data_IF_641008425833
#
_entry.id   IF_641008425833
#
_cell.length_a   1.000
_cell.length_b   1.000
_cell.length_c   1.000
_cell.angle_alpha   90.00
_cell.angle_beta   90.00
_cell.angle_gamma   90.00
#
_symmetry.space_group_name_H-M   'P 1'
#
loop_
_entity.id
_entity.type
_entity.pdbx_description
1 polymer ?
#
# COMPACT_ATOMS: atom_id res chain seq x y z
N UNK A 1 6.71 21.35 -8.80
CA UNK A 1 5.79 19.95 -9.08
C UNK A 1 7.14 19.06 -10.11
N UNK A 2 7.08 17.92 -9.07
CA UNK A 2 7.87 16.99 -9.63
C UNK A 2 7.75 16.44 -10.96
N UNK A 3 7.96 16.05 -12.00
CA UNK A 3 7.25 15.48 -13.21
C UNK A 3 7.74 13.67 -13.34
N UNK A 4 6.78 13.36 -13.90
CA UNK A 4 7.19 11.61 -13.66
C UNK A 4 8.10 11.37 -14.30
N UNK A 5 8.65 10.32 -14.38
CA UNK A 5 10.12 9.84 -15.29
C UNK A 5 9.04 9.25 -16.56
N UNK A 6 9.98 8.99 -17.62
CA UNK A 6 8.84 8.50 -19.02
C UNK A 6 8.34 7.23 -18.69
N UNK A 7 9.56 6.20 -18.35
CA UNK A 7 9.10 4.71 -17.76
C UNK A 7 7.27 5.02 -16.78
N UNK A 8 7.49 6.16 -15.78
CA UNK A 8 5.77 5.97 -15.00
C UNK A 8 4.87 6.12 -16.17
N UNK A 9 4.66 7.25 -17.03
CA UNK A 9 3.69 7.51 -18.10
C UNK A 9 3.78 6.11 -19.08
N UNK A 10 4.89 5.77 -19.56
CA UNK A 10 5.06 4.46 -20.04
C UNK A 10 3.68 2.95 -19.65
N UNK A 11 4.27 2.67 -18.24
CA UNK A 11 3.80 1.46 -17.71
C UNK A 11 2.41 2.16 -17.04
N UNK A 12 1.80 3.29 -17.10
CA UNK A 12 0.26 3.41 -16.69
C UNK A 12 -0.44 3.76 -17.94
N UNK A 13 0.26 3.72 -18.97
CA UNK A 13 -0.73 3.67 -20.58
C UNK A 13 -0.60 2.66 -20.53
N UNK A 14 0.40 1.50 -20.34
CA UNK A 14 -0.16 -0.19 -20.62
C UNK A 14 -1.24 -0.63 -19.47
N UNK A 15 -1.29 -0.37 -18.39
CA UNK A 15 -2.55 -0.79 -17.33
C UNK A 15 -3.72 -0.24 -17.67
N UNK A 16 -3.80 1.57 -17.48
CA UNK A 16 -4.72 1.97 -17.40
C UNK A 16 -5.47 2.44 -18.40
N UNK A 17 -5.53 1.41 -19.46
CA UNK A 17 -6.48 1.43 -20.89
C UNK A 17 -7.90 0.51 -20.59
N UNK A 18 -8.48 0.56 -21.84
CA UNK A 18 -9.98 0.19 -21.37
C UNK A 18 -9.83 -1.72 -21.34
N UNK A 19 -10.38 -1.81 -20.04
CA UNK A 19 -10.36 -3.65 -19.92
C UNK A 19 -11.48 -3.90 -19.54
N UNK A 20 -12.19 -5.23 -19.38
CA UNK A 20 -13.17 -6.21 -18.81
C UNK A 20 -13.69 -5.64 -18.24
N UNK A 21 -15.22 -5.54 -17.59
CA UNK A 21 -15.76 -4.85 -16.27
C UNK A 21 -15.38 -5.43 -14.92
N UNK A 22 -15.51 -6.83 -15.41
CA UNK A 22 -15.12 -7.58 -14.36
C UNK A 22 -13.08 -7.13 -13.39
N UNK A 23 -11.90 -6.76 -14.41
CA UNK A 23 -11.35 -6.29 -13.76
C UNK A 23 -11.37 -4.59 -13.16
N UNK A 24 -12.32 -4.13 -13.62
CA UNK A 24 -12.83 -2.88 -13.22
C UNK A 24 -13.22 -2.40 -11.66
N UNK A 25 -14.11 -3.86 -11.36
CA UNK A 25 -14.34 -4.55 -10.41
C UNK A 25 -13.66 -4.99 -9.17
N UNK A 26 -13.06 -5.66 -9.43
CA UNK A 26 -11.78 -5.99 -8.66
C UNK A 26 -10.80 -5.39 -8.35
N UNK A 27 -10.16 -3.94 -9.27
CA UNK A 27 -9.35 -3.17 -8.96
C UNK A 27 -10.13 -1.84 -8.20
N UNK A 28 -11.11 -2.13 -8.65
CA UNK A 28 -11.90 -0.95 -7.39
C UNK A 28 -11.72 -1.37 -5.90
N UNK A 29 -12.86 -3.13 -6.09
CA UNK A 29 -12.31 -3.89 -4.67
C UNK A 29 -11.29 -3.52 -3.68
N UNK A 30 -9.92 -3.71 -4.64
CA UNK A 30 -8.25 -3.87 -3.86
C UNK A 30 -8.19 -2.73 -3.71
N UNK A 31 -9.10 -1.29 -4.04
CA UNK A 31 -8.44 -0.20 -3.46
C UNK A 31 -9.19 0.27 -2.51
N UNK A 32 -10.66 -0.31 -2.10
CA UNK A 32 -11.30 0.27 -1.54
C UNK A 32 -10.86 0.44 0.04
N UNK A 33 -11.00 1.21 0.73
CA UNK A 33 -10.73 1.44 2.28
C UNK A 33 -11.42 0.50 3.17
N UNK A 34 -12.80 -0.08 3.03
CA UNK A 34 -13.28 -0.52 3.72
C UNK A 34 -12.83 -1.84 3.85
N UNK A 35 -12.72 -2.60 2.84
CA UNK A 35 -12.40 -4.23 2.00
C UNK A 35 -10.88 -4.26 2.56
N UNK A 36 -10.31 -3.31 2.79
CA UNK A 36 -8.85 -3.46 2.90
C UNK A 36 -8.68 -2.95 5.13
N UNK A 37 -9.69 -2.37 5.04
CA UNK A 37 -9.91 -2.32 6.65
C UNK A 37 -10.31 -3.92 7.33
N UNK A 38 -11.09 -4.31 6.55
CA UNK A 38 -11.95 -5.71 6.67
C UNK A 38 -10.77 -6.72 7.37
N UNK A 39 -10.22 -7.05 5.86
CA UNK A 39 -8.31 -7.73 5.71
C UNK A 39 -8.04 -7.62 6.66
N UNK A 40 -7.41 -5.98 6.86
CA UNK A 40 -6.65 -5.68 8.08
C UNK A 40 -7.27 -6.42 9.77
N UNK A 41 -8.84 -5.95 10.00
CA UNK A 41 -9.03 -6.95 10.84
C UNK A 41 -8.67 -8.21 11.47
N UNK A 42 -9.21 -8.63 10.08
CA UNK A 42 -9.43 -10.40 10.10
C UNK A 42 -8.08 -10.68 10.14
N UNK A 43 -7.15 -10.30 9.84
CA UNK A 43 -5.32 -10.38 9.86
C UNK A 43 -4.87 -9.89 11.43
N UNK A 44 -5.37 -9.14 11.70
CA UNK A 44 -5.03 -9.13 13.45
C UNK A 44 -5.88 -10.01 14.35
N UNK A 45 -7.09 -10.12 13.90
CA UNK A 45 -7.74 -11.38 14.61
C UNK A 45 -6.97 -12.52 14.84
N UNK A 46 -6.87 -13.09 13.35
CA UNK A 46 -5.61 -14.54 12.96
C UNK A 46 -4.75 -14.16 13.92
N UNK A 47 -3.47 -13.20 13.22
CA UNK A 47 -1.67 -13.33 14.13
C UNK A 47 -2.46 -13.20 15.91
N UNK A 48 -3.39 -12.62 16.22
CA UNK A 48 -3.87 -12.97 17.57
C UNK A 48 -4.69 -14.32 18.19
N UNK A 49 -5.28 -14.90 17.63
CA UNK A 49 -5.40 -16.73 17.78
C UNK A 49 -4.34 -17.98 17.34
N UNK A 50 -3.78 -17.57 16.37
CA UNK A 50 -2.89 -18.11 15.74
C UNK A 50 -1.24 -18.30 16.03
N UNK A 51 -0.41 -16.74 15.66
CA UNK A 51 0.49 -16.42 16.40
C UNK A 51 1.27 -17.04 17.39
N UNK A 52 2.05 -17.86 17.01
CA UNK A 52 3.23 -17.46 18.43
C UNK A 52 3.29 -16.76 19.43
N UNK A 53 3.32 -15.33 18.86
CA UNK A 53 3.53 -14.42 19.03
C UNK A 53 2.26 -13.36 19.54
N UNK A 54 1.16 -14.01 19.35
CA UNK A 54 -0.41 -13.27 19.30
C UNK A 54 -0.05 -11.95 19.63
N UNK A 55 -0.45 -11.54 20.66
CA UNK A 55 -1.00 -9.91 21.23
C UNK A 55 0.72 -8.62 20.55
N UNK A 56 1.85 -9.49 20.66
CA UNK A 56 2.66 -8.70 19.95
C UNK A 56 2.25 -8.61 17.87
N UNK A 57 2.29 -9.63 17.54
CA UNK A 57 2.34 -9.32 16.43
C UNK A 57 1.18 -9.16 15.57
N UNK A 58 0.05 -8.88 16.29
CA UNK A 58 -1.51 -7.95 16.49
C UNK A 58 -1.14 -6.60 16.31
N UNK A 59 -0.78 -6.28 17.90
CA UNK A 59 -0.27 -4.76 18.30
C UNK A 59 0.96 -4.01 17.08
N UNK A 60 1.50 -5.14 16.25
CA UNK A 60 2.67 -4.91 15.24
C UNK A 60 2.40 -4.38 14.33
N UNK A 61 1.15 -5.34 13.76
CA UNK A 61 0.27 -5.22 12.36
C UNK A 61 -0.71 -4.13 12.54
N UNK A 62 -1.07 -3.68 13.47
CA UNK A 62 -1.85 -2.00 13.79
C UNK A 62 -1.05 -0.94 13.71
N UNK A 63 0.07 -1.03 14.60
CA UNK A 63 1.21 0.00 14.47
C UNK A 63 1.40 -0.01 13.05
N UNK A 64 2.18 -0.90 12.54
CA UNK A 64 2.80 -0.54 11.03
C UNK A 64 2.22 0.21 10.25
N UNK A 65 0.52 -0.37 9.91
CA UNK A 65 -0.43 0.50 8.89
C UNK A 65 -0.35 1.43 9.66
N UNK A 66 -0.41 1.98 10.96
CA UNK A 66 -0.77 3.34 11.38
C UNK A 66 0.45 4.13 11.12
N UNK A 67 1.72 3.63 10.93
CA UNK A 67 3.12 4.70 11.48
C UNK A 67 3.10 4.89 9.21
N UNK A 68 3.05 4.10 8.73
CA UNK A 68 3.31 3.84 7.51
C UNK A 68 2.32 4.84 6.66
N UNK A 69 1.00 4.94 6.93
CA UNK A 69 0.21 5.98 6.60
C UNK A 69 0.18 7.35 7.38
N UNK A 70 0.64 7.53 8.44
CA UNK A 70 0.86 8.43 8.79
C UNK A 70 2.52 8.83 8.14
N UNK A 71 3.26 8.39 8.05
CA UNK A 71 4.55 8.99 7.43
C UNK A 71 4.82 9.18 5.61
N UNK A 72 3.23 8.57 4.84
CA UNK A 72 3.06 8.84 3.85
C UNK A 72 2.71 9.92 3.60
N UNK A 73 1.50 9.86 4.65
CA UNK A 73 -0.14 11.09 4.38
C UNK A 73 0.77 12.56 4.89
N UNK A 74 1.21 12.65 6.41
CA UNK A 74 1.63 13.86 6.94
C UNK A 74 3.25 14.37 6.76
N UNK A 75 4.06 13.15 6.89
CA UNK A 75 5.40 13.96 6.56
C UNK A 75 6.08 13.95 4.97
N UNK A 76 5.70 13.03 4.09
CA UNK A 76 6.54 11.93 3.10
C UNK A 76 6.02 13.35 2.00
N UNK A 77 4.54 12.78 1.44
CA UNK A 77 3.82 13.66 0.42
C UNK A 77 3.47 15.17 0.85
N UNK A 78 3.39 16.29 2.03
CA UNK A 78 4.07 17.69 1.64
C UNK A 78 5.39 17.90 0.78
N UNK A 79 6.28 17.13 1.14
CA UNK A 79 7.12 17.21 0.90
C UNK A 79 7.97 17.15 -0.33
N UNK A 80 7.21 16.10 -1.25
CA UNK A 80 8.01 16.05 -2.69
C UNK A 80 6.83 16.68 -3.41
N UNK A 81 5.46 17.13 -3.48
CA UNK A 81 4.95 17.89 -4.22
C UNK A 81 4.68 17.20 -5.14
N UNK A 82 4.09 15.88 -5.77
CA UNK A 82 4.04 15.23 -6.96
C UNK A 82 2.76 15.00 -7.32
N UNK A 83 2.58 15.68 -8.35
CA UNK A 83 1.29 15.98 -8.71
C UNK A 83 0.78 14.59 -9.59
N UNK A 84 -1.08 13.89 -9.22
CA UNK A 84 -1.33 12.48 -9.77
C UNK A 84 -1.35 12.41 -10.75
N UNK A 85 -1.58 11.17 -11.57
CA UNK A 85 -1.37 10.85 -13.46
C UNK A 85 -2.92 11.32 -13.43
N UNK A 86 -3.87 11.41 -12.85
CA UNK A 86 -5.47 11.98 -13.17
C UNK A 86 -5.76 13.60 -13.06
N UNK A 87 -4.48 14.23 -12.18
CA UNK A 87 -4.45 15.58 -12.36
C UNK A 87 -3.77 16.56 -13.68
N UNK A 88 -2.19 15.61 -13.91
CA UNK A 88 -1.45 15.88 -15.29
C UNK A 88 -2.34 15.67 -16.37
N UNK A 89 -3.30 14.32 -16.34
CA UNK A 89 -3.88 14.39 -18.18
C UNK A 89 -5.33 13.87 -17.56
N UNK A 90 -6.47 14.39 -17.26
CA UNK A 90 -7.67 14.44 -16.89
C UNK A 90 -8.22 13.79 -17.74
N UNK A 91 -8.15 13.76 -19.04
CA UNK A 91 -9.05 13.59 -20.21
C UNK A 91 -8.28 12.11 -20.74
N UNK A 92 -6.92 12.13 -20.65
CA UNK A 92 -6.90 10.24 -21.36
C UNK A 92 -6.45 9.51 -19.81
N UNK A 93 -6.65 9.59 -18.57
CA UNK A 93 -5.88 8.80 -17.59
C UNK A 93 -7.76 8.43 -16.99
N UNK A 94 -7.85 6.88 -17.19
CA UNK A 94 -9.00 6.73 -16.73
C UNK A 94 -8.57 6.48 -15.03
N UNK A 95 -9.67 7.60 -14.27
CA UNK A 95 -9.92 7.84 -12.96
C UNK A 95 -11.04 7.31 -12.63
N UNK A 96 -12.16 6.22 -12.41
CA UNK A 96 -12.86 5.77 -12.04
C UNK A 96 -13.42 5.97 -10.60
N UNK A 97 -12.67 6.39 -9.40
CA UNK A 97 -12.79 6.64 -8.10
C UNK A 97 -12.25 7.96 -7.83
N UNK A 98 -12.73 8.95 -8.92
CA UNK A 98 -11.81 10.07 -8.84
C UNK A 98 -10.65 10.40 -8.29
N UNK A 99 -10.16 11.31 -8.85
CA UNK A 99 -9.03 11.66 -8.93
C UNK A 99 -8.50 11.95 -7.10
N UNK A 100 -8.88 12.40 -6.13
CA UNK A 100 -8.63 12.38 -5.00
C UNK A 100 -8.08 13.85 -4.82
N UNK A 101 -8.16 14.15 -2.99
CA UNK A 101 -7.21 15.70 -2.76
C UNK A 101 -5.75 15.65 -2.49
N UNK A 102 -4.91 15.59 -2.52
CA UNK A 102 -2.99 15.86 -2.42
C UNK A 102 -2.23 15.18 -3.13
N UNK A 103 -1.56 15.00 -2.86
CA UNK A 103 0.14 14.62 -3.56
C UNK A 103 -0.21 13.59 -3.68
N UNK A 104 0.59 13.07 -4.95
CA UNK A 104 0.84 11.64 -5.56
C UNK A 104 1.73 10.64 -4.64
N UNK A 105 2.97 11.40 -4.32
CA UNK A 105 4.17 10.46 -3.68
C UNK A 105 4.25 10.51 -2.36
N UNK A 106 4.42 9.00 -1.64
CA UNK A 106 4.38 7.88 -2.33
C UNK A 106 2.59 7.74 -2.05
N UNK A 107 3.07 6.45 -2.31
CA UNK A 107 1.18 5.75 -2.52
C UNK A 107 0.72 4.84 -0.67
N UNK A 108 0.03 5.60 -0.06
CA UNK A 108 -0.26 5.52 0.97
C UNK A 108 -0.63 3.70 1.17
N UNK A 109 -1.56 3.46 0.14
CA UNK A 109 -2.44 2.13 0.07
C UNK A 109 -1.08 1.21 0.01
N UNK A 110 0.06 1.24 -0.97
CA UNK A 110 1.06 0.58 -1.14
C UNK A 110 1.62 0.65 0.13
N UNK A 111 2.18 1.37 0.64
CA UNK A 111 2.71 1.77 2.32
C UNK A 111 1.99 1.22 3.33
N UNK A 112 0.92 1.19 3.30
CA UNK A 112 0.56 0.12 4.44
C UNK A 112 0.07 -1.15 4.18
N UNK A 113 0.05 -1.45 3.31
CA UNK A 113 -0.03 -3.05 2.60
C UNK A 113 1.45 -4.03 2.29
N UNK A 114 2.54 -3.18 2.31
CA UNK A 114 3.26 -3.50 2.19
C UNK A 114 4.28 -3.87 4.12
N UNK A 115 3.68 -2.03 4.86
CA UNK A 115 4.16 -2.66 6.13
C UNK A 115 2.84 -3.75 6.86
N UNK A 116 1.89 -4.08 6.49
CA UNK A 116 0.77 -5.05 6.80
C UNK A 116 1.92 -6.79 6.29
N UNK A 117 1.92 -6.83 5.15
CA UNK A 117 2.29 -7.87 4.75
C UNK A 117 3.82 -8.11 5.51
N UNK A 118 4.70 -7.06 5.68
CA UNK A 118 5.65 -7.31 6.31
C UNK A 118 6.00 -7.89 7.66
N UNK A 119 4.77 -7.64 8.64
CA UNK A 119 4.32 -7.90 10.31
C UNK A 119 3.88 -9.02 9.75
N UNK A 120 2.97 -9.47 8.78
CA UNK A 120 2.03 -11.12 8.55
C UNK A 120 2.69 -11.98 8.24
N UNK A 121 3.81 -11.51 7.53
CA UNK A 121 5.10 -12.53 6.74
C UNK A 121 5.67 -13.21 7.62
N UNK A 122 5.88 -12.61 9.27
CA UNK A 122 6.63 -12.66 10.57
C UNK A 122 5.62 -13.38 11.68
N UNK A 123 4.47 -12.71 11.71
CA UNK A 123 3.96 -13.44 12.55
C UNK A 123 3.01 -14.83 11.75
N UNK A 124 3.14 -15.01 11.03
CA UNK A 124 2.03 -16.24 10.09
C UNK A 124 3.03 -16.53 8.40
N UNK A 125 4.21 -16.85 9.14
CA UNK A 125 5.03 -17.30 7.85
C UNK A 125 5.02 -18.37 6.56
N UNK A 126 3.33 -19.43 6.91
CA UNK A 126 2.97 -20.07 6.03
C UNK A 126 2.36 -19.69 5.19
N UNK A 127 1.68 -18.47 5.75
CA UNK A 127 0.92 -17.43 4.97
C UNK A 127 1.08 -16.46 4.16
N UNK A 128 2.31 -15.80 4.41
CA UNK A 128 3.33 -14.55 3.77
C UNK A 128 2.40 -14.59 2.03
N UNK A 129 2.45 -15.32 1.84
CA UNK A 129 2.29 -15.14 -0.09
C UNK A 129 0.95 -14.84 -0.36
N UNK A 130 -0.22 -15.18 0.89
CA UNK A 130 -1.03 -14.03 0.58
C UNK A 130 -1.18 -12.85 0.66
N UNK A 131 -0.56 -12.48 1.90
CA UNK A 131 0.18 -10.91 2.19
C UNK A 131 0.62 -10.06 1.12
N UNK A 132 1.57 -10.98 0.35
CA UNK A 132 2.33 -10.35 -0.66
C UNK A 132 1.55 -10.40 -1.68
N UNK A 133 0.97 -11.17 -2.47
CA UNK A 133 0.06 -11.28 -3.17
C UNK A 133 -1.13 -10.04 -3.19
N UNK A 134 -1.97 -9.62 -1.72
CA UNK A 134 -2.51 -8.66 -1.60
C UNK A 134 -2.09 -7.31 -1.91
N UNK A 135 -0.56 -7.19 -1.78
CA UNK A 135 0.19 -5.74 -1.28
C UNK A 135 0.57 -5.94 -2.92
N UNK A 136 0.91 -6.83 -3.77
CA UNK A 136 1.10 -6.42 -5.21
C UNK A 136 -0.47 -5.99 -5.82
N UNK A 137 -1.13 -6.04 -5.77
CA UNK A 137 -2.53 -6.43 -6.57
C UNK A 137 -3.27 -5.16 -6.13
N UNK A 138 -2.65 -4.26 -4.39
CA UNK A 138 -3.16 -3.45 -4.41
C UNK A 138 -1.92 -2.66 -5.17
N UNK A 139 -0.85 -2.42 -5.05
CA UNK A 139 -0.22 -1.71 -5.70
C UNK A 139 -0.90 -1.66 -7.11
N UNK A 140 -0.25 -2.37 -7.83
CA UNK A 140 -1.27 -2.85 -9.07
C UNK A 140 -2.95 -1.44 -9.43
N UNK A 141 -3.36 -1.97 -8.22
CA UNK A 141 -4.77 -1.28 -8.74
C UNK A 141 -4.64 0.03 -8.81
N UNK A 142 -3.78 0.52 -8.16
CA UNK A 142 -3.35 2.13 -7.98
C UNK A 142 -2.92 2.94 -9.23
N UNK A 143 -2.04 2.32 -9.60
CA UNK A 143 -1.48 2.38 -11.16
C UNK A 143 -2.94 2.57 -12.25
N UNK A 144 -3.52 1.00 -12.11
CA UNK A 144 -4.69 0.32 -13.01
C UNK A 144 -5.49 2.03 -12.72
N UNK A 145 -6.10 2.36 -11.56
CA UNK A 145 -7.17 3.48 -11.51
C UNK A 145 -6.41 4.43 -11.47
N UNK A 146 -5.57 4.60 -12.21
CA UNK A 146 -5.21 6.02 -12.33
C UNK A 146 -4.66 7.29 -11.39
N UNK A 147 -4.70 6.72 -10.53
CA UNK A 147 -4.24 7.92 -8.72
C UNK A 147 -3.29 7.90 -8.69
N UNK A 148 -2.15 6.73 -8.97
CA UNK A 148 -1.05 6.89 -8.93
C UNK A 148 0.09 6.60 -9.72
N UNK A 149 1.35 6.80 -10.38
CA UNK A 149 2.52 6.63 -10.79
C UNK A 149 3.05 4.99 -10.32
N UNK A 150 3.54 4.43 -11.38
CA UNK A 150 4.48 3.28 -10.68
C UNK A 150 5.28 3.56 -9.64
N UNK A 151 6.40 4.30 -9.62
CA UNK A 151 7.24 4.66 -8.88
C UNK A 151 6.83 5.24 -7.47
N UNK A 152 5.31 5.56 -7.39
CA UNK A 152 4.49 6.09 -6.55
C UNK A 152 4.19 4.92 -5.29
N UNK A 153 4.19 3.98 -5.98
CA UNK A 153 3.76 2.21 -5.22
C UNK A 153 4.80 1.73 -5.01
N UNK A 154 6.00 2.11 -5.84
CA UNK A 154 7.60 1.43 -5.10
C UNK A 154 7.93 2.34 -4.53
N UNK A 155 8.11 3.40 -4.22
CA UNK A 155 7.93 3.97 -3.00
C UNK A 155 7.17 3.56 -1.66
N UNK A 156 5.80 3.27 -1.91
CA UNK A 156 5.26 3.44 -0.91
C UNK A 156 5.77 1.88 -0.32
N UNK A 157 5.94 0.75 -1.28
CA UNK A 157 6.55 -0.49 -0.95
C UNK A 157 7.58 -0.74 0.19
N UNK A 158 8.75 0.11 -0.59
CA UNK A 158 10.12 0.41 0.05
C UNK A 158 9.27 0.61 1.71
N UNK A 159 8.65 2.14 1.73
CA UNK A 159 8.38 2.66 3.00
C UNK A 159 7.46 1.94 4.18
N UNK A 160 6.60 1.29 3.67
CA UNK A 160 5.98 0.19 4.48
C UNK A 160 6.81 -0.91 5.05
N UNK A 161 7.56 -1.34 3.91
CA UNK A 161 8.74 -2.67 4.24
C UNK A 161 9.59 -2.05 5.38
N UNK A 162 9.97 -1.20 4.85
CA UNK A 162 11.39 -0.41 6.17
C UNK A 162 10.42 -0.39 7.46
N UNK A 163 8.98 0.48 7.19
CA UNK A 163 8.51 0.53 8.56
C UNK A 163 8.08 -1.17 9.41
N UNK A 164 7.63 -1.83 8.80
CA UNK A 164 7.77 -3.27 9.29
C UNK A 164 8.81 -4.18 9.97
N UNK A 165 10.12 -3.55 9.01
CA UNK A 165 11.02 -4.38 9.29
C UNK A 165 11.75 -3.75 10.45
N UNK A 166 11.43 -2.63 10.61
CA UNK A 166 12.33 -1.59 12.08
C UNK A 166 11.08 -1.90 13.28
N UNK A 167 10.57 -2.06 12.65
CA UNK A 167 9.16 -2.75 13.96
C UNK A 167 9.35 -3.90 14.72
N UNK A 168 9.81 -4.91 13.77
CA UNK A 168 9.97 -6.55 13.95
C UNK A 168 11.57 -6.57 14.95
N UNK A 169 12.24 -5.54 14.15
CA UNK A 169 13.79 -5.23 14.86
C UNK A 169 13.53 -4.82 16.41
N UNK A 170 13.26 -3.73 16.51
CA UNK A 170 12.70 -3.07 17.78
C UNK A 170 12.19 -4.28 18.74
N UNK A 171 11.29 -4.83 18.47
CA UNK A 171 10.56 -5.83 18.97
C UNK A 171 11.15 -6.69 19.30
N UNK A 172 12.41 -7.26 18.79
CA UNK A 172 13.60 -8.56 19.13
C UNK A 172 14.56 -8.00 20.14
N UNK A 173 15.27 -6.60 20.34
CA UNK A 173 15.65 -6.27 20.94
C UNK A 173 15.00 -5.51 23.06
N UNK A 174 14.24 -6.18 23.03
CA UNK A 174 13.09 -6.03 24.19
C UNK A 174 13.20 -7.44 24.52
N UNK A 175 13.75 -7.84 23.71
CA UNK A 175 13.50 -9.85 24.49
C UNK A 175 15.13 -9.95 24.60
N UNK A 176 16.14 -9.21 24.37
CA UNK A 176 17.52 -9.47 24.65
C UNK A 176 18.00 -8.89 25.98
N UNK A 177 16.93 -7.96 26.55
CA UNK A 177 17.68 -7.35 27.93
C UNK A 177 16.36 -8.04 28.81
#
# INVERSE_FOLDING_TARGET
MVPPPDIDAEILSALNGPGPQWIDEVMRAASNNGVLLAIAALAVIYLWLKSPQRALAAVLLAAAIGIADLLAVRVIKPQVDRARPCKVDPFRVKHPLGCGSGQSFPSAHASTTAAAATIFAWGAPRLSFFGIVLCVVVGISRVYLGVHWPTDVLGGWALGAAVGAILIALSRLRYLR
#
